data_IF_706775701806
#
_entry.id   IF_706775701806
#
_cell.length_a   1.000
_cell.length_b   1.000
_cell.length_c   1.000
_cell.angle_alpha   90.00
_cell.angle_beta   90.00
_cell.angle_gamma   90.00
#
_symmetry.space_group_name_H-M   'P 1'
#
loop_
_entity.id
_entity.type
_entity.pdbx_description
1 polymer ?
#
# COMPACT_ATOMS: atom_id res chain seq x y z
N UNK A 1 7.01 -21.45 18.41
CA UNK A 1 5.24 -21.34 19.20
C UNK A 1 5.53 -22.10 20.68
N UNK A 2 5.02 -21.48 21.76
CA UNK A 2 5.22 -22.05 22.29
C UNK A 2 3.90 -22.94 22.64
N UNK A 3 3.74 -24.09 23.71
CA UNK A 3 2.93 -25.11 22.97
C UNK A 3 1.75 -24.34 23.61
N UNK A 4 0.78 -25.25 22.39
CA UNK A 4 -0.68 -24.93 22.78
C UNK A 4 -1.17 -23.19 21.80
N UNK A 5 0.32 -23.20 21.24
CA UNK A 5 0.02 -21.72 20.20
C UNK A 5 -0.91 -22.36 18.96
N UNK A 6 -2.21 -21.44 19.10
CA UNK A 6 -3.27 -22.35 17.96
C UNK A 6 -3.28 -21.08 16.63
N UNK A 7 -3.22 -21.78 15.32
CA UNK A 7 -3.22 -21.36 14.29
C UNK A 7 -4.14 -22.06 13.36
N UNK A 8 -4.98 -20.76 12.60
CA UNK A 8 -6.22 -21.53 12.40
C UNK A 8 -5.56 -21.24 10.60
N UNK A 9 -5.55 -22.67 9.69
CA UNK A 9 -4.70 -22.84 8.17
C UNK A 9 -6.06 -22.84 7.42
N UNK A 10 -6.31 -21.49 6.58
CA UNK A 10 -7.29 -20.78 5.80
C UNK A 10 -7.25 -21.94 4.18
N UNK A 11 -6.16 -22.69 4.30
CA UNK A 11 -6.39 -23.62 2.77
C UNK A 11 -6.75 -25.18 3.72
N UNK A 12 -6.79 -25.38 4.64
CA UNK A 12 -7.41 -26.83 4.34
C UNK A 12 -8.71 -26.66 5.50
N UNK A 13 -8.76 -25.42 6.31
CA UNK A 13 -10.30 -24.88 7.10
C UNK A 13 -10.10 -25.62 8.58
N UNK A 14 -8.73 -26.07 8.83
CA UNK A 14 -8.37 -27.07 9.87
C UNK A 14 -7.61 -26.00 11.04
N UNK A 15 -8.18 -25.98 12.06
CA UNK A 15 -7.71 -25.40 13.23
C UNK A 15 -6.24 -26.49 13.91
N UNK A 16 -4.96 -25.57 13.73
CA UNK A 16 -3.84 -26.63 14.41
C UNK A 16 -3.30 -25.83 15.37
N UNK A 17 -2.59 -26.75 16.40
CA UNK A 17 -2.01 -26.41 17.47
C UNK A 17 -0.21 -26.91 17.53
N UNK A 18 -0.28 -25.74 18.01
CA UNK A 18 2.06 -26.02 18.17
C UNK A 18 1.70 -27.41 19.42
N UNK A 19 2.55 -28.25 18.36
CA UNK A 19 2.99 -29.63 19.86
C UNK A 19 3.98 -29.28 20.04
N UNK A 20 4.98 -28.80 21.03
CA UNK A 20 6.66 -29.22 21.15
C UNK A 20 6.99 -31.02 21.06
N UNK A 21 6.28 -31.91 21.23
CA UNK A 21 6.60 -33.09 21.19
C UNK A 21 6.63 -33.87 19.74
N UNK A 22 6.12 -33.11 18.61
CA UNK A 22 6.36 -33.44 17.32
C UNK A 22 6.81 -32.21 16.77
N UNK A 23 7.27 -31.22 17.55
CA UNK A 23 7.71 -29.81 16.69
C UNK A 23 7.10 -29.88 15.22
N UNK A 24 5.58 -29.93 15.33
CA UNK A 24 4.85 -29.34 14.17
C UNK A 24 3.32 -28.93 14.08
N UNK A 25 2.88 -28.64 13.49
CA UNK A 25 1.63 -28.12 14.08
C UNK A 25 0.62 -29.48 13.53
N UNK A 26 -0.15 -29.45 14.55
CA UNK A 26 -1.03 -30.55 14.64
C UNK A 26 -2.50 -30.80 14.54
N UNK A 27 -3.03 -30.84 14.35
CA UNK A 27 -4.66 -30.97 14.20
C UNK A 27 -5.35 -30.77 15.53
N UNK A 28 -5.79 -29.73 16.05
CA UNK A 28 -6.33 -29.44 17.06
C UNK A 28 -8.31 -29.40 16.69
N UNK A 29 -9.07 -29.90 17.93
CA UNK A 29 -10.39 -29.97 18.01
C UNK A 29 -10.64 -28.64 18.52
N UNK A 30 -11.41 -27.63 18.00
CA UNK A 30 -12.00 -26.18 18.43
C UNK A 30 -12.84 -26.59 19.58
N UNK A 31 -13.07 -26.08 20.33
CA UNK A 31 -13.69 -25.60 21.62
C UNK A 31 -15.20 -25.35 20.78
N UNK A 32 -15.73 -24.70 19.66
CA UNK A 32 -16.33 -24.43 19.37
C UNK A 32 -16.27 -24.02 18.04
N UNK A 33 -17.36 -24.56 17.07
CA UNK A 33 -17.92 -24.61 15.78
C UNK A 33 -18.32 -23.62 15.36
N UNK A 34 -18.24 -22.64 14.40
CA UNK A 34 -19.29 -21.62 14.13
C UNK A 34 -19.93 -21.99 12.46
N UNK A 35 -21.21 -22.38 12.68
CA UNK A 35 -21.81 -22.42 11.33
C UNK A 35 -22.48 -21.67 10.49
N UNK A 36 -22.58 -21.00 9.67
CA UNK A 36 -23.26 -19.94 8.87
C UNK A 36 -24.42 -20.65 8.18
N UNK A 37 -25.54 -20.65 8.52
CA UNK A 37 -26.43 -21.32 8.05
C UNK A 37 -27.28 -20.48 7.43
N UNK A 38 -26.99 -20.81 5.74
CA UNK A 38 -27.29 -19.74 4.83
C UNK A 38 -28.86 -20.44 4.64
N UNK A 39 -29.86 -19.05 4.40
CA UNK A 39 -31.16 -19.26 4.21
C UNK A 39 -31.87 -19.74 3.01
N UNK A 40 -31.76 -21.20 2.95
CA UNK A 40 -32.06 -22.12 1.67
C UNK A 40 -33.54 -22.33 1.96
N UNK A 41 -35.00 -21.90 2.39
CA UNK A 41 -36.11 -22.80 2.40
C UNK A 41 -37.04 -21.31 2.70
N UNK A 42 -38.62 -21.68 2.84
CA UNK A 42 -39.65 -20.69 2.70
C UNK A 42 -39.68 -20.16 4.59
N UNK A 43 -38.22 -19.70 5.27
CA UNK A 43 -38.39 -19.56 6.18
C UNK A 43 -36.85 -18.41 6.63
N UNK A 44 -36.84 -17.56 5.93
CA UNK A 44 -35.56 -16.66 5.64
C UNK A 44 -35.39 -16.29 6.89
N UNK A 45 -34.14 -17.05 8.01
CA UNK A 45 -33.35 -16.20 9.27
C UNK A 45 -32.04 -16.90 8.73
N UNK A 46 -31.06 -16.00 8.39
CA UNK A 46 -29.74 -16.28 8.24
C UNK A 46 -29.69 -16.08 9.91
N UNK A 47 -28.72 -17.42 10.17
CA UNK A 47 -28.22 -17.66 11.44
C UNK A 47 -26.93 -17.95 11.25
N UNK A 48 -26.32 -17.05 12.66
CA UNK A 48 -24.65 -17.73 13.02
C UNK A 48 -25.38 -18.81 14.33
N UNK A 49 -25.26 -20.54 14.20
CA UNK A 49 -25.13 -21.34 14.54
C UNK A 49 -23.69 -21.58 15.94
N UNK A 50 -23.28 -21.26 17.15
CA UNK A 50 -22.19 -21.50 17.61
C UNK A 50 -22.68 -23.08 18.49
N UNK A 51 -21.75 -23.88 17.81
CA UNK A 51 -22.04 -25.12 18.61
C UNK A 51 -20.49 -25.47 19.40
N UNK A 52 -20.88 -25.64 20.88
CA UNK A 52 -19.39 -26.84 21.09
C UNK A 52 -19.43 -27.99 21.62
N UNK A 53 -18.15 -28.83 21.68
CA UNK A 53 -18.18 -30.03 21.53
C UNK A 53 -18.58 -31.03 22.72
N UNK A 54 -18.57 -30.04 24.00
CA UNK A 54 -19.22 -30.82 25.46
C UNK A 54 -20.26 -31.05 25.08
N UNK A 55 -21.05 -29.53 24.41
CA UNK A 55 -22.79 -29.93 25.17
C UNK A 55 -22.97 -29.14 23.85
N UNK A 56 -23.93 -29.48 23.54
CA UNK A 56 -24.49 -28.86 21.81
C UNK A 56 -25.26 -27.68 21.90
N UNK A 57 -25.18 -26.72 20.76
CA UNK A 57 -25.43 -25.37 21.77
C UNK A 57 -26.83 -25.07 21.49
N UNK A 58 -27.39 -24.57 22.21
CA UNK A 58 -29.15 -23.56 22.00
C UNK A 58 -28.64 -22.49 21.62
N UNK A 59 -28.07 -21.56 21.55
CA UNK A 59 -27.09 -20.20 21.28
C UNK A 59 -27.08 -19.96 20.02
N UNK A 60 -28.41 -19.19 19.49
CA UNK A 60 -28.97 -18.86 18.00
C UNK A 60 -28.29 -17.34 18.30
N UNK A 61 -27.51 -16.81 17.13
CA UNK A 61 -27.13 -15.42 17.18
C UNK A 61 -28.09 -15.44 15.52
N UNK A 62 -29.25 -14.74 15.51
CA UNK A 62 -29.68 -14.28 14.68
C UNK A 62 -29.24 -12.96 14.03
N UNK A 63 -29.27 -12.87 12.85
CA UNK A 63 -28.33 -11.87 12.24
C UNK A 63 -29.58 -11.55 10.95
N UNK A 64 -30.26 -10.47 11.57
CA UNK A 64 -31.34 -9.66 10.85
C UNK A 64 -32.55 -10.76 9.94
N UNK A 65 -33.87 -10.29 9.98
CA UNK A 65 -34.88 -10.41 9.23
C UNK A 65 -34.79 -10.26 7.94
N UNK A 66 -34.77 -11.28 7.02
CA UNK A 66 -34.77 -10.87 5.61
C UNK A 66 -36.17 -10.22 5.70
N UNK A 67 -36.43 -8.69 5.34
CA UNK A 67 -37.78 -8.17 4.69
C UNK A 67 -36.89 -8.37 3.28
N UNK A 68 -37.80 -9.32 2.20
CA UNK A 68 -38.05 -9.24 0.76
C UNK A 68 -39.59 -8.58 0.59
N UNK A 69 -38.63 -6.86 -0.19
CA UNK A 69 -40.01 -6.07 -0.77
C UNK A 69 -39.07 -6.63 -2.24
N UNK A 70 -40.33 -6.62 -2.63
CA UNK A 70 -39.88 -7.05 -4.39
C UNK A 70 -39.16 -6.53 -5.25
N UNK A 71 -38.66 -7.20 -5.54
CA UNK A 71 -36.92 -6.88 -6.20
C UNK A 71 -35.87 -6.26 -5.94
N UNK A 72 -35.53 -6.04 -4.76
CA UNK A 72 -34.36 -5.60 -4.57
C UNK A 72 -34.02 -6.19 -3.26
N UNK A 73 -32.99 -7.30 -3.33
CA UNK A 73 -32.29 -7.95 -2.19
C UNK A 73 -31.28 -6.86 -1.53
N UNK A 74 -31.84 -5.84 -0.36
CA UNK A 74 -31.05 -5.36 0.20
C UNK A 74 -31.39 -5.83 1.51
N UNK A 75 -29.37 -6.40 2.10
CA UNK A 75 -29.73 -7.12 3.41
C UNK A 75 -29.23 -5.51 4.36
N UNK A 76 -30.18 -5.15 5.14
CA UNK A 76 -30.55 -4.36 6.69
C UNK A 76 -30.17 -5.27 7.81
N UNK A 77 -29.29 -4.69 8.70
CA UNK A 77 -29.04 -5.42 9.87
C UNK A 77 -29.58 -4.40 10.36
N UNK A 78 -30.79 -4.59 11.00
CA UNK A 78 -32.19 -3.99 11.89
C UNK A 78 -31.69 -4.08 13.51
N UNK A 79 -30.95 -5.04 14.29
CA UNK A 79 -30.81 -5.85 15.57
C UNK A 79 -30.47 -6.76 15.57
N UNK A 80 -28.83 -6.89 16.60
CA UNK A 80 -28.32 -8.02 17.10
C UNK A 80 -29.37 -8.58 18.69
N UNK A 81 -29.76 -9.48 18.60
CA UNK A 81 -30.68 -9.97 19.30
C UNK A 81 -30.03 -11.34 19.94
N UNK A 82 -29.69 -11.41 21.20
CA UNK A 82 -29.15 -13.04 21.85
C UNK A 82 -30.64 -12.88 22.00
N UNK A 83 -30.86 -14.21 22.12
CA UNK A 83 -31.92 -15.19 23.09
C UNK A 83 -31.15 -16.59 23.18
N UNK A 84 -30.61 -16.40 24.81
CA UNK A 84 -30.42 -16.93 25.45
C UNK A 84 -28.54 -16.67 26.04
N UNK A 85 -28.33 -17.28 27.10
CA UNK A 85 -26.96 -17.95 27.34
C UNK A 85 -25.79 -18.02 26.30
N UNK A 86 -25.06 -17.48 25.94
CA UNK A 86 -24.11 -17.89 24.94
C UNK A 86 -23.01 -18.69 25.23
N UNK A 87 -22.56 -18.90 26.53
CA UNK A 87 -21.46 -19.61 26.89
C UNK A 87 -21.91 -19.95 28.25
N UNK A 88 -22.71 -20.37 28.85
CA UNK A 88 -23.12 -21.28 29.87
C UNK A 88 -22.13 -22.54 30.36
N UNK A 89 -21.84 -23.11 28.78
CA UNK A 89 -21.35 -24.72 28.87
C UNK A 89 -19.37 -23.98 29.35
N UNK A 90 -18.95 -22.51 28.71
CA UNK A 90 -17.54 -22.31 28.93
C UNK A 90 -17.43 -21.44 30.31
N UNK A 91 -16.54 -22.16 31.34
CA UNK A 91 -16.30 -22.17 32.35
C UNK A 91 -14.72 -21.83 32.53
N UNK A 92 -14.79 -20.73 32.57
CA UNK A 92 -13.27 -20.26 33.10
C UNK A 92 -12.38 -19.93 31.79
N UNK A 93 -12.82 -19.20 30.64
CA UNK A 93 -12.21 -18.43 29.41
C UNK A 93 -11.90 -17.58 29.62
N UNK A 94 -10.84 -16.62 29.40
CA UNK A 94 -10.45 -15.38 29.05
C UNK A 94 -10.57 -14.71 27.85
N UNK A 95 -11.52 -14.10 26.81
CA UNK A 95 -11.48 -13.50 25.96
C UNK A 95 -10.07 -12.89 25.68
N UNK A 96 -9.42 -13.36 24.59
CA UNK A 96 -8.12 -13.26 24.21
C UNK A 96 -8.22 -11.87 23.02
N UNK A 97 -8.05 -10.99 23.42
CA UNK A 97 -8.24 -10.14 21.89
C UNK A 97 -7.29 -10.54 20.59
N UNK A 98 -7.80 -10.48 19.97
CA UNK A 98 -6.85 -10.42 18.60
C UNK A 98 -5.57 -9.97 18.32
N UNK A 99 -4.58 -10.96 18.76
CA UNK A 99 -2.81 -10.02 18.19
C UNK A 99 -2.77 -10.26 16.95
N UNK A 100 -2.38 -9.31 16.66
CA UNK A 100 -1.65 -9.25 15.05
C UNK A 100 -0.58 -9.77 14.73
N UNK A 101 -0.63 -11.04 13.95
CA UNK A 101 0.53 -11.83 13.75
C UNK A 101 1.64 -10.69 12.92
N UNK A 102 2.57 -10.90 13.35
CA UNK A 102 3.56 -10.35 12.46
C UNK A 102 3.96 -11.78 11.70
N UNK A 103 3.81 -10.69 10.39
CA UNK A 103 4.28 -12.03 9.31
C UNK A 103 5.78 -11.84 9.27
N UNK A 104 6.32 -12.90 8.94
CA UNK A 104 8.04 -12.57 8.95
C UNK A 104 8.36 -11.29 8.03
N UNK A 105 9.99 -11.15 7.91
CA UNK A 105 10.37 -10.86 6.93
C UNK A 105 10.21 -11.98 5.48
N UNK A 106 9.80 -11.71 4.33
CA UNK A 106 9.85 -11.75 2.97
C UNK A 106 11.36 -12.10 2.70
N UNK A 107 11.85 -13.37 2.21
CA UNK A 107 12.82 -13.07 1.68
C UNK A 107 12.99 -12.86 0.75
N UNK A 108 12.15 -11.60 -0.38
CA UNK A 108 12.31 -11.22 -1.47
C UNK A 108 12.47 -9.53 -1.24
N UNK A 109 13.55 -8.95 -1.95
CA UNK A 109 13.27 -7.68 -1.80
C UNK A 109 11.65 -6.62 -2.21
N UNK A 110 11.44 -5.44 -1.37
CA UNK A 110 9.83 -4.83 -0.95
C UNK A 110 9.72 -5.01 -2.98
N UNK A 111 10.22 -4.46 -3.39
CA UNK A 111 9.47 -4.20 -4.87
C UNK A 111 9.52 -5.22 -5.31
N UNK A 112 9.76 -6.25 -5.35
CA UNK A 112 9.03 -7.57 -6.33
C UNK A 112 8.49 -8.02 -5.71
N UNK A 113 8.04 -8.02 -4.37
CA UNK A 113 6.76 -8.70 -4.00
C UNK A 113 5.24 -7.92 -4.47
N UNK A 114 4.24 -9.32 -4.62
CA UNK A 114 2.94 -9.19 -5.00
C UNK A 114 2.62 -8.33 -4.89
N UNK A 115 1.67 -7.09 -5.51
CA UNK A 115 0.88 -5.55 -4.49
C UNK A 115 1.99 -4.55 -4.07
N UNK A 116 3.05 -4.61 -4.27
CA UNK A 116 3.94 -3.83 -4.11
C UNK A 116 4.95 -3.54 -5.62
N UNK A 117 4.73 -2.39 -6.28
CA UNK A 117 5.37 -2.14 -7.15
C UNK A 117 4.87 -3.04 -8.77
N UNK A 118 3.88 -3.85 -8.71
CA UNK A 118 3.39 -4.27 -9.91
C UNK A 118 1.87 -5.70 -9.20
N UNK A 119 1.40 -5.87 -10.10
CA UNK A 119 0.15 -6.60 -9.68
C UNK A 119 0.20 -7.65 -10.14
N UNK A 120 0.95 -7.98 -11.20
CA UNK A 120 1.40 -9.29 -11.84
C UNK A 120 0.41 -9.58 -13.26
N UNK A 121 -0.19 -8.60 -13.57
CA UNK A 121 -0.73 -8.36 -14.95
C UNK A 121 0.38 -7.90 -15.98
N UNK A 122 0.42 -8.72 -16.89
CA UNK A 122 1.66 -8.20 -18.21
C UNK A 122 1.08 -7.79 -19.27
N UNK A 123 -0.25 -6.65 -19.29
CA UNK A 123 -1.07 -6.57 -20.71
C UNK A 123 -0.32 -5.30 -20.56
N UNK A 124 -0.71 -4.40 -19.88
CA UNK A 124 0.44 -2.74 -20.30
C UNK A 124 1.52 -3.27 -20.85
N UNK A 125 1.99 -3.69 -20.19
CA UNK A 125 3.68 -3.98 -20.56
C UNK A 125 3.94 -4.73 -22.21
N UNK A 126 2.93 -5.64 -22.39
CA UNK A 126 2.70 -6.07 -23.96
C UNK A 126 1.94 -4.96 -24.83
N UNK A 127 1.78 -4.08 -24.52
CA UNK A 127 0.98 -2.67 -25.15
C UNK A 127 2.03 -2.48 -25.46
N UNK A 128 3.06 -1.34 -24.47
CA UNK A 128 3.99 -0.78 -24.87
C UNK A 128 4.95 -1.18 -25.55
N UNK A 129 5.44 -2.61 -25.26
CA UNK A 129 6.67 -3.44 -26.37
C UNK A 129 5.95 -3.57 -27.83
N UNK A 130 4.41 -3.80 -27.78
CA UNK A 130 4.16 -3.28 -29.09
C UNK A 130 4.34 -2.45 -30.06
N UNK A 131 3.99 -1.14 -28.98
CA UNK A 131 4.58 0.34 -30.17
C UNK A 131 5.96 0.56 -29.86
N UNK A 132 6.80 0.04 -29.12
CA UNK A 132 7.61 0.46 -29.27
C UNK A 132 8.50 -0.45 -30.88
N UNK A 133 7.97 -1.06 -30.89
CA UNK A 133 8.49 -2.16 -32.18
C UNK A 133 7.49 -1.63 -33.40
N UNK A 134 6.41 -1.04 -33.08
CA UNK A 134 6.18 -0.59 -34.24
C UNK A 134 6.87 0.98 -34.51
N UNK A 135 7.06 1.67 -33.80
CA UNK A 135 8.06 3.10 -33.82
C UNK A 135 9.38 2.57 -34.15
N UNK A 136 10.13 1.41 -34.48
CA UNK A 136 11.23 0.90 -34.48
C UNK A 136 11.26 0.48 -36.12
N UNK A 137 9.86 0.35 -36.68
CA UNK A 137 9.48 0.16 -37.95
C UNK A 137 8.64 -1.09 -38.50
N UNK A 138 8.46 -1.94 -37.26
CA UNK A 138 7.80 -3.15 -37.62
C UNK A 138 6.10 -2.41 -38.49
N UNK A 139 5.56 -3.53 -38.99
CA UNK A 139 5.53 -4.60 -39.92
C UNK A 139 6.69 -4.53 -40.89
N UNK A 140 7.06 -3.24 -41.24
CA UNK A 140 7.66 -3.08 -42.81
C UNK A 140 8.83 -3.15 -42.95
N UNK A 141 9.68 -3.34 -41.98
CA UNK A 141 10.91 -3.62 -41.59
C UNK A 141 10.91 -4.75 -40.31
N UNK A 142 11.77 -5.76 -40.36
CA UNK A 142 11.58 -6.45 -39.63
C UNK A 142 12.81 -5.63 -38.78
N UNK A 143 12.30 -5.92 -37.32
CA UNK A 143 13.59 -5.56 -36.39
C UNK A 143 14.15 -6.28 -35.77
N UNK A 144 15.48 -6.22 -35.54
CA UNK A 144 16.50 -7.25 -35.24
C UNK A 144 16.42 -8.00 -33.79
N UNK A 145 15.79 -6.75 -32.82
CA UNK A 145 15.78 -6.97 -31.51
C UNK A 145 14.30 -8.16 -30.92
N UNK A 146 14.84 -9.00 -30.19
CA UNK A 146 13.96 -9.92 -29.78
C UNK A 146 13.46 -9.58 -28.31
N UNK A 147 12.11 -10.09 -28.31
CA UNK A 147 10.74 -9.65 -27.34
C UNK A 147 11.64 -9.44 -25.82
N UNK A 148 12.93 -10.32 -26.11
CA UNK A 148 13.61 -10.08 -24.02
C UNK A 148 14.21 -8.76 -24.00
N UNK A 149 14.93 -8.50 -25.13
CA UNK A 149 15.80 -7.19 -24.91
C UNK A 149 14.76 -5.98 -24.96
N UNK A 150 13.83 -6.06 -25.64
CA UNK A 150 12.47 -4.89 -25.54
C UNK A 150 12.49 -5.19 -24.09
N UNK A 151 11.91 -5.94 -23.46
CA UNK A 151 11.62 -6.12 -22.44
C UNK A 151 12.66 -5.65 -21.30
N UNK A 152 13.80 -5.82 -21.53
CA UNK A 152 14.95 -5.23 -20.70
C UNK A 152 14.77 -3.80 -20.80
N UNK A 153 15.20 -3.14 -22.14
CA UNK A 153 14.70 -1.44 -22.11
C UNK A 153 13.31 -1.01 -21.27
N UNK A 154 12.45 -1.77 -21.61
CA UNK A 154 11.28 -0.88 -20.94
C UNK A 154 11.46 -0.66 -19.15
N UNK A 155 12.33 -2.39 -18.77
CA UNK A 155 12.51 -2.43 -17.10
C UNK A 155 13.84 -1.67 -16.94
N UNK A 156 14.95 -0.97 -17.53
CA UNK A 156 15.34 0.07 -17.29
C UNK A 156 14.91 1.30 -17.27
N UNK A 157 14.04 1.57 -18.04
CA UNK A 157 13.13 2.79 -18.71
C UNK A 157 12.55 2.67 -16.71
N UNK A 158 11.53 2.02 -16.33
CA UNK A 158 11.14 1.85 -15.34
C UNK A 158 11.85 2.29 -14.35
N UNK A 159 12.93 1.28 -14.14
CA UNK A 159 13.77 1.58 -12.68
C UNK A 159 14.48 3.07 -12.75
N UNK A 160 15.00 3.65 -13.87
CA UNK A 160 15.32 4.76 -13.94
C UNK A 160 14.27 6.45 -13.77
N UNK A 161 13.12 5.76 -13.94
CA UNK A 161 11.61 6.47 -13.45
C UNK A 161 11.95 6.36 -12.02
N UNK A 162 11.92 5.33 -11.35
CA UNK A 162 11.38 5.02 -9.98
C UNK A 162 12.76 6.03 -9.23
N UNK A 163 13.91 5.30 -9.95
CA UNK A 163 15.26 6.46 -8.98
C UNK A 163 15.13 8.13 -8.87
N UNK A 164 14.39 8.77 -10.25
CA UNK A 164 14.45 10.21 -10.65
C UNK A 164 13.12 10.80 -10.17
N UNK A 165 12.21 9.89 -10.15
CA UNK A 165 10.82 10.93 -9.90
C UNK A 165 10.06 10.40 -9.00
N UNK A 166 9.32 11.25 -8.44
CA UNK A 166 8.23 10.83 -7.39
C UNK A 166 7.11 10.45 -8.13
N UNK A 167 6.65 10.60 -8.98
CA UNK A 167 5.37 10.06 -9.63
C UNK A 167 5.49 8.73 -10.15
N UNK A 168 6.37 7.59 -9.48
CA UNK A 168 6.70 6.54 -9.23
C UNK A 168 5.91 5.95 -8.38
N UNK A 169 5.70 6.63 -7.19
CA UNK A 169 5.17 6.84 -5.57
C UNK A 169 3.99 7.23 -5.28
N UNK A 170 2.79 7.11 -4.32
CA UNK A 170 2.33 7.53 -3.81
C UNK A 170 2.52 7.93 -2.52
N UNK A 171 1.78 9.10 -1.90
CA UNK A 171 1.97 9.66 0.02
C UNK A 171 1.03 8.81 0.35
N UNK A 172 0.63 8.20 1.22
CA UNK A 172 -0.43 7.26 2.11
C UNK A 172 -0.26 7.17 3.32
N UNK A 173 -1.65 7.80 4.65
CA UNK A 173 -1.54 7.70 5.99
C UNK A 173 -2.01 6.16 6.27
N UNK A 174 -1.20 5.55 7.13
CA UNK A 174 -1.49 4.61 8.02
C UNK A 174 -1.24 4.79 9.37
N UNK A 175 -2.24 3.81 9.84
CA UNK A 175 -2.07 4.02 11.44
C UNK A 175 -1.52 2.93 12.17
N UNK A 176 -0.37 3.28 12.75
CA UNK A 176 -0.09 2.46 14.40
C UNK A 176 -0.32 2.80 15.42
N UNK A 177 -0.35 1.52 16.29
CA UNK A 177 -0.99 1.96 17.71
C UNK A 177 0.73 1.55 18.25
N UNK A 178 0.73 2.93 18.95
CA UNK A 178 2.40 2.79 19.87
C UNK A 178 2.06 2.51 21.32
N UNK A 179 2.96 1.32 21.87
CA UNK A 179 2.87 0.49 22.80
C UNK A 179 3.66 1.26 23.87
N UNK A 180 2.81 1.31 25.47
CA UNK A 180 4.10 1.42 26.24
C UNK A 180 5.22 1.07 25.98
N UNK A 181 6.85 1.96 26.43
CA UNK A 181 7.97 0.83 26.33
C UNK A 181 8.39 0.46 24.99
N UNK A 182 7.66 0.46 24.08
CA UNK A 182 8.59 -0.27 22.58
C UNK A 182 8.73 1.13 22.17
N UNK A 183 9.66 1.00 21.44
CA UNK A 183 10.10 1.55 20.68
C UNK A 183 10.68 1.46 19.41
N UNK A 184 10.89 -0.15 19.00
CA UNK A 184 10.96 -0.54 17.87
C UNK A 184 10.08 -1.65 17.34
N UNK A 185 9.74 -1.20 15.97
CA UNK A 185 8.27 -1.66 15.46
C UNK A 185 8.61 -2.19 14.24
N UNK A 186 8.39 -3.44 13.91
CA UNK A 186 8.20 -4.60 12.50
C UNK A 186 6.82 -3.56 11.78
N UNK A 187 6.95 -3.39 10.95
CA UNK A 187 6.14 -2.23 9.69
C UNK A 187 6.15 -4.08 8.40
N UNK A 188 6.00 -5.63 9.12
CA UNK A 188 5.83 -6.19 8.14
C UNK A 188 3.97 -6.82 8.08
N UNK A 189 3.49 -6.42 8.30
CA UNK A 189 2.00 -6.81 8.39
C UNK A 189 1.40 -6.39 7.14
N UNK A 190 1.24 -7.83 6.40
CA UNK A 190 -0.12 -7.56 5.04
C UNK A 190 -0.82 -6.93 4.84
N UNK A 191 -1.45 -7.34 5.90
CA UNK A 191 -3.11 -7.02 6.02
C UNK A 191 -3.55 -5.49 6.32
N UNK A 192 -2.55 -5.14 7.03
CA UNK A 192 -2.47 -3.55 6.89
C UNK A 192 -2.12 -3.13 5.83
N UNK A 193 -1.75 -3.44 5.42
CA UNK A 193 -0.53 -3.04 4.16
C UNK A 193 0.71 -2.14 4.47
N UNK A 194 1.40 -2.29 5.31
CA UNK A 194 3.16 -1.95 6.19
C UNK A 194 3.83 -2.79 4.94
N UNK A 195 3.82 -3.61 4.88
CA UNK A 195 4.74 -4.27 4.11
C UNK A 195 4.90 -3.60 2.41
N UNK A 196 3.85 -2.70 2.30
CA UNK A 196 3.82 -2.28 0.67
C UNK A 196 4.81 -0.56 1.34
N UNK A 197 5.14 -0.06 2.91
CA UNK A 197 5.57 1.00 2.72
C UNK A 197 6.97 1.18 2.23
N UNK A 198 7.82 1.76 1.64
CA UNK A 198 8.96 2.22 0.67
C UNK A 198 9.98 3.17 1.66
N UNK A 199 9.03 4.21 2.14
CA UNK A 199 9.84 5.10 3.09
C UNK A 199 8.94 6.07 4.04
N UNK A 200 9.19 6.17 5.41
CA UNK A 200 8.54 7.30 6.24
C UNK A 200 8.70 8.33 5.74
N UNK A 201 7.84 9.54 6.02
CA UNK A 201 7.85 10.81 5.62
C UNK A 201 7.63 11.42 7.05
N UNK A 202 7.03 10.88 7.59
CA UNK A 202 6.88 11.64 9.09
C UNK A 202 5.68 11.16 10.22
N UNK A 203 5.85 10.80 11.41
CA UNK A 203 4.81 10.27 12.04
C UNK A 203 4.48 11.11 13.21
N UNK A 204 3.03 11.18 13.13
CA UNK A 204 2.00 12.17 13.37
C UNK A 204 1.49 11.83 14.85
N UNK A 205 1.58 12.85 15.82
CA UNK A 205 0.74 11.92 16.71
C UNK A 205 -0.88 12.84 16.71
N UNK A 206 -1.66 11.94 17.22
CA UNK A 206 -3.23 12.34 16.25
C UNK A 206 -3.52 13.58 17.58
N UNK A 207 -3.57 13.32 18.97
CA UNK A 207 -3.48 14.45 19.87
C UNK A 207 -1.91 15.19 20.66
N UNK A 208 -2.03 16.38 19.79
CA UNK A 208 -1.21 16.65 20.19
C UNK A 208 -0.52 17.31 21.57
N UNK A 209 0.76 17.04 21.80
CA UNK A 209 1.59 17.06 23.28
C UNK A 209 1.19 18.12 23.90
N UNK A 210 0.65 19.27 23.55
CA UNK A 210 0.53 20.41 24.36
C UNK A 210 -0.66 20.65 24.19
N UNK A 211 -2.04 20.01 24.08
CA UNK A 211 -3.14 20.24 23.91
C UNK A 211 -3.90 18.52 24.94
N UNK A 212 -3.63 18.31 25.52
CA UNK A 212 -4.01 17.26 25.70
C UNK A 212 -3.99 17.27 27.69
N UNK A 213 -5.58 17.93 27.71
CA UNK A 213 -6.39 17.85 28.66
C UNK A 213 -7.08 17.01 28.50
N UNK A 214 -7.21 15.89 28.95
CA UNK A 214 -8.34 14.95 29.84
C UNK A 214 -9.87 14.80 28.48
N UNK A 215 -10.22 13.77 27.94
CA UNK A 215 -11.37 13.59 27.18
C UNK A 215 -11.92 14.35 25.96
N UNK A 216 -11.37 13.98 24.57
CA UNK A 216 -12.44 14.83 23.64
C UNK A 216 -11.82 16.20 23.37
N UNK A 217 -10.81 16.75 22.53
CA UNK A 217 -10.05 17.25 21.49
C UNK A 217 -9.69 18.67 22.79
N UNK A 218 -8.59 18.83 22.96
CA UNK A 218 -7.67 19.66 24.21
C UNK A 218 -8.68 20.97 23.90
N UNK A 219 -9.11 21.65 24.69
CA UNK A 219 -9.55 22.45 25.10
C UNK A 219 -9.23 23.95 24.17
N UNK A 220 -7.78 24.07 23.39
CA UNK A 220 -8.31 24.92 22.54
C UNK A 220 -8.79 24.30 21.08
N UNK A 221 -8.64 22.88 20.27
CA UNK A 221 -9.35 22.43 19.36
C UNK A 221 -10.81 22.56 19.44
N UNK A 222 -11.58 22.44 20.88
CA UNK A 222 -12.67 22.98 20.65
C UNK A 222 -13.12 24.44 21.12
N UNK A 223 -12.28 25.16 21.35
CA UNK A 223 -12.46 26.55 21.72
C UNK A 223 -12.63 26.85 19.70
N UNK A 224 -11.23 26.59 19.06
CA UNK A 224 -11.43 26.98 18.12
C UNK A 224 -12.69 26.34 17.14
N UNK A 225 -12.96 25.25 17.12
CA UNK A 225 -13.95 24.72 16.78
C UNK A 225 -15.51 24.92 16.88
N UNK A 226 -15.66 25.38 18.38
CA UNK A 226 -16.81 26.01 18.38
C UNK A 226 -16.62 27.64 18.04
N UNK A 227 -15.50 28.29 18.23
CA UNK A 227 -15.30 29.63 17.57
C UNK A 227 -15.51 29.87 15.85
N UNK A 228 -15.23 28.87 14.88
CA UNK A 228 -15.52 28.92 14.08
C UNK A 228 -17.11 28.44 13.53
N UNK A 229 -17.82 27.48 14.51
CA UNK A 229 -19.08 27.89 14.02
C UNK A 229 -19.90 28.91 14.87
N UNK A 230 -19.41 30.03 15.28
CA UNK A 230 -19.79 31.38 16.48
C UNK A 230 -18.75 32.30 15.02
N UNK A 231 -19.21 32.47 13.99
CA UNK A 231 -18.73 33.39 13.12
C UNK A 231 -18.74 34.78 13.80
N UNK A 232 -17.50 35.29 13.81
CA UNK A 232 -17.33 36.83 14.56
C UNK A 232 -16.43 37.02 15.45
N UNK A 233 -15.37 36.49 15.59
CA UNK A 233 -13.93 37.41 16.82
C UNK A 233 -12.62 37.00 16.51
N UNK A 234 -12.34 35.74 15.84
CA UNK A 234 -10.68 35.88 15.22
C UNK A 234 -10.15 36.18 14.31
N UNK A 235 -9.55 37.16 13.86
CA UNK A 235 -8.51 37.61 12.54
C UNK A 235 -8.26 36.11 12.25
N UNK A 236 -7.77 35.94 10.90
CA UNK A 236 -6.42 35.02 9.72
C UNK A 236 -5.22 35.07 10.70
N UNK A 237 -5.15 36.57 11.06
CA UNK A 237 -3.63 36.93 11.77
C UNK A 237 -3.61 36.31 13.14
N UNK A 238 -4.42 36.20 13.77
CA UNK A 238 -4.52 35.40 14.94
C UNK A 238 -4.28 33.88 15.34
N UNK A 239 -4.43 33.48 14.14
CA UNK A 239 -4.64 32.13 13.49
C UNK A 239 -3.36 31.61 13.31
N UNK A 240 -2.61 32.54 12.44
CA UNK A 240 -1.17 32.14 12.08
C UNK A 240 -0.53 32.35 13.19
N UNK A 241 -0.08 33.59 13.82
CA UNK A 241 0.92 33.53 14.99
C UNK A 241 0.41 32.69 16.06
N UNK A 242 -0.87 31.62 16.28
CA UNK A 242 -0.87 30.57 17.23
C UNK A 242 -0.81 29.52 16.62
N UNK A 243 -0.74 29.39 15.26
CA UNK A 243 -0.20 27.98 14.31
C UNK A 243 1.60 28.34 14.68
N UNK A 244 2.25 29.35 14.20
CA UNK A 244 3.55 29.51 14.18
C UNK A 244 4.03 29.39 15.88
N UNK A 245 3.05 30.04 16.92
CA UNK A 245 3.46 29.57 18.69
C UNK A 245 3.49 28.15 18.44
N UNK A 246 2.81 27.44 18.19
CA UNK A 246 2.56 25.93 18.44
C UNK A 246 3.68 25.19 17.85
N UNK A 247 4.11 25.63 16.30
CA UNK A 247 5.63 25.00 15.88
C UNK A 247 6.16 25.32 16.81
N UNK A 248 6.71 26.76 17.39
CA UNK A 248 7.89 26.94 17.92
C UNK A 248 8.22 25.85 19.35
N UNK A 249 6.61 26.12 20.00
CA UNK A 249 6.31 25.33 21.10
C UNK A 249 6.75 23.56 20.81
N UNK A 250 6.55 22.91 19.70
CA UNK A 250 6.94 21.73 19.11
C UNK A 250 8.51 21.71 18.87
N UNK A 251 8.99 22.66 18.19
CA UNK A 251 10.54 22.77 18.45
C UNK A 251 11.14 22.65 19.23
N UNK A 252 10.98 23.86 20.87
CA UNK A 252 11.13 23.55 21.80
C UNK A 252 11.02 22.50 22.92
N UNK A 253 10.07 21.60 22.86
CA UNK A 253 10.47 20.74 23.36
C UNK A 253 10.30 19.28 22.78
N UNK A 254 10.88 19.52 21.47
CA UNK A 254 11.43 18.50 20.75
C UNK A 254 9.97 17.39 20.57
N UNK A 255 8.65 17.49 20.75
CA UNK A 255 7.24 16.97 20.80
C UNK A 255 7.31 16.34 19.25
N UNK A 256 8.01 16.78 18.35
CA UNK A 256 7.86 15.82 17.26
C UNK A 256 8.62 14.38 17.27
N UNK A 257 7.97 13.37 16.62
CA UNK A 257 8.61 11.97 17.04
C UNK A 257 9.56 11.99 15.94
N UNK A 258 10.81 12.09 16.53
CA UNK A 258 11.83 11.41 15.69
C UNK A 258 11.95 9.75 15.61
N UNK A 259 12.10 9.67 14.16
CA UNK A 259 12.21 8.44 13.36
C UNK A 259 13.45 7.69 12.91
N UNK A 260 13.56 6.46 12.84
CA UNK A 260 14.50 5.94 11.74
C UNK A 260 13.90 5.14 11.01
N UNK A 261 13.55 4.36 9.33
CA UNK A 261 12.66 3.74 9.28
C UNK A 261 14.29 3.12 8.28
N UNK A 262 14.13 1.85 8.35
CA UNK A 262 14.82 1.11 7.49
C UNK A 262 14.00 0.21 6.21
N UNK A 263 13.88 0.00 5.11
CA UNK A 263 13.01 -0.30 4.24
C UNK A 263 13.24 -2.23 4.30
N UNK A 264 14.90 -2.46 4.34
CA UNK A 264 15.11 -3.75 4.19
C UNK A 264 14.95 -5.11 5.35
N UNK A 265 14.88 -4.24 6.84
CA UNK A 265 14.67 -4.72 7.95
C UNK A 265 13.02 -4.80 8.07
N UNK A 266 12.11 -3.52 7.65
CA UNK A 266 11.20 -3.08 7.75
C UNK A 266 10.93 -2.49 9.29
N UNK A 267 11.70 -2.26 9.96
CA UNK A 267 11.98 -1.57 11.46
C UNK A 267 11.76 -0.24 11.36
N UNK A 268 10.87 0.00 12.43
CA UNK A 268 10.64 1.53 12.33
C UNK A 268 10.90 1.76 14.06
N UNK A 269 12.02 2.49 13.81
CA UNK A 269 12.65 2.81 15.23
C UNK A 269 12.49 4.06 15.91
N UNK A 270 11.46 4.70 17.18
CA UNK A 270 11.12 5.84 17.31
C UNK A 270 11.75 6.13 18.60
N UNK A 271 12.52 7.14 18.67
CA UNK A 271 13.40 7.68 19.56
C UNK A 271 12.91 8.05 20.67
N UNK A 272 11.53 8.48 20.65
CA UNK A 272 10.59 8.58 21.93
C UNK A 272 10.10 7.40 22.37
N UNK A 273 10.24 7.46 23.84
CA UNK A 273 9.72 6.56 24.51
C UNK A 273 8.03 6.78 24.91
N UNK A 274 7.11 6.08 24.43
CA UNK A 274 5.38 6.57 25.02
C UNK A 274 5.25 6.00 26.36
N UNK A 275 4.68 6.98 27.02
CA UNK A 275 4.18 6.92 27.89
C UNK A 275 2.62 5.90 28.54
N UNK A 276 2.03 6.44 27.10
CA UNK A 276 0.57 5.91 27.48
C UNK A 276 0.72 5.16 25.78
N UNK A 277 -0.40 3.68 25.68
CA UNK A 277 -0.77 3.71 24.08
C UNK A 277 -1.33 4.92 23.92
N UNK A 278 -0.83 4.75 22.80
CA UNK A 278 -1.32 5.99 21.52
C UNK A 278 -1.48 5.67 19.94
N UNK A 279 -2.97 5.69 19.58
CA UNK A 279 -2.44 5.62 17.66
C UNK A 279 -1.76 6.95 17.69
N UNK A 280 -0.80 6.40 16.59
CA UNK A 280 -0.28 7.76 15.92
C UNK A 280 -0.07 7.32 14.18
N UNK A 281 -0.04 7.92 13.67
CA UNK A 281 -0.59 8.60 12.29
C UNK A 281 0.89 8.96 11.61
N UNK A 282 1.34 7.36 10.56
CA UNK A 282 2.27 7.30 9.90
C UNK A 282 2.07 7.99 8.41
N UNK A 283 2.60 9.21 8.27
CA UNK A 283 2.69 9.54 6.62
C UNK A 283 3.71 8.90 5.94
N UNK A 284 3.30 7.99 5.13
CA UNK A 284 4.22 6.87 4.44
C UNK A 284 4.45 7.03 2.91
N UNK A 285 5.26 6.53 1.96
CA UNK A 285 5.37 6.14 0.45
C UNK A 285 5.28 5.20 0.19
N UNK A 286 4.54 4.90 -0.51
CA UNK A 286 4.23 3.71 -1.30
C UNK A 286 4.82 3.76 -2.77
N UNK A 287 5.24 2.39 -3.60
CA UNK A 287 5.28 2.58 -4.52
C UNK A 287 4.16 2.43 -5.63
N UNK A 288 3.99 2.86 -6.44
CA UNK A 288 2.94 2.70 -7.70
C UNK A 288 3.11 1.64 -8.11
N UNK A 289 1.84 0.50 -8.87
CA UNK A 289 1.97 -0.46 -9.47
C UNK A 289 2.73 0.04 -11.18
N UNK A 290 3.37 -1.08 -11.81
CA UNK A 290 4.05 -0.47 -13.01
C UNK A 290 2.70 -0.24 -13.96
N UNK A 291 1.84 -1.53 -13.66
CA UNK A 291 0.80 -0.92 -14.48
C UNK A 291 -0.43 0.43 -14.50
N UNK A 292 -0.16 1.03 -13.28
CA UNK A 292 -0.49 2.18 -13.02
C UNK A 292 0.21 3.38 -13.74
N UNK A 293 1.52 3.30 -13.66
CA UNK A 293 2.71 4.34 -14.48
C UNK A 293 2.31 4.32 -15.56
N UNK A 294 2.07 2.79 -16.33
CA UNK A 294 2.28 2.34 -17.44
C UNK A 294 1.34 3.09 -18.65
N UNK A 295 -0.34 3.39 -17.61
CA UNK A 295 -1.26 3.86 -18.35
C UNK A 295 -1.09 5.45 -17.70
N UNK A 296 -0.63 5.83 -16.98
CA UNK A 296 -0.36 7.24 -16.64
C UNK A 296 0.05 8.19 -17.84
N UNK A 297 -1.05 9.54 -18.06
CA UNK A 297 -0.72 9.76 -19.26
C UNK A 297 0.59 10.93 -19.40
N UNK A 298 1.14 11.09 -18.50
CA UNK A 298 2.44 11.70 -18.45
C UNK A 298 3.54 10.82 -18.20
N UNK A 299 3.56 9.79 -17.60
CA UNK A 299 4.62 8.67 -17.16
C UNK A 299 4.55 7.95 -18.86
N UNK A 300 3.56 7.56 -19.26
CA UNK A 300 3.10 6.42 -20.77
C UNK A 300 4.43 7.32 -21.47
N UNK A 301 4.09 8.54 -22.13
CA UNK A 301 5.43 8.56 -23.22
C UNK A 301 6.73 9.03 -22.59
N UNK A 302 7.22 9.42 -21.70
CA UNK A 302 7.78 9.18 -20.49
C UNK A 302 8.98 8.07 -21.13
N UNK A 303 8.34 7.28 -20.34
CA UNK A 303 8.83 5.51 -20.28
C UNK A 303 8.86 5.23 -21.43
N UNK A 304 7.54 4.92 -22.80
CA UNK A 304 8.02 4.84 -23.99
C UNK A 304 9.27 5.36 -24.58
N UNK A 305 9.61 6.73 -24.75
CA UNK A 305 11.09 7.14 -25.11
C UNK A 305 11.74 6.59 -24.76
N UNK A 306 12.12 6.70 -23.53
CA UNK A 306 13.13 6.16 -22.75
C UNK A 306 13.53 4.98 -23.32
N UNK A 307 12.62 4.01 -22.76
CA UNK A 307 12.84 2.61 -23.39
C UNK A 307 12.70 2.41 -24.91
N UNK A 308 12.69 3.52 -25.85
CA UNK A 308 12.53 3.29 -27.01
C UNK A 308 14.48 3.93 -27.28
N UNK A 309 14.90 4.86 -26.73
CA UNK A 309 15.99 5.25 -26.55
C UNK A 309 17.37 3.84 -26.58
N UNK A 310 16.50 3.27 -25.26
CA UNK A 310 17.29 2.02 -24.73
C UNK A 310 17.27 1.25 -26.02
N UNK A 311 16.19 0.53 -26.65
CA UNK A 311 16.07 -0.34 -27.62
C UNK A 311 17.19 -0.05 -28.78
N UNK A 312 17.01 1.22 -29.33
CA UNK A 312 17.66 2.15 -30.21
C UNK A 312 19.19 1.88 -29.85
N UNK A 313 20.22 1.81 -28.88
CA UNK A 313 21.53 1.62 -28.56
C UNK A 313 21.37 0.57 -28.56
N UNK A 314 20.52 -0.38 -28.37
CA UNK A 314 20.58 -1.93 -28.52
C UNK A 314 20.59 -2.16 -29.69
N UNK A 315 19.87 -1.90 -30.45
CA UNK A 315 19.86 -2.10 -32.34
C UNK A 315 21.46 -1.58 -32.92
N UNK A 316 21.63 -0.21 -32.09
CA UNK A 316 22.94 0.15 -33.04
C UNK A 316 24.11 -0.36 -32.66
N UNK A 317 24.41 -0.91 -31.56
CA UNK A 317 25.61 -2.21 -31.17
C UNK A 317 25.51 -3.60 -31.67
N UNK A 318 24.21 -3.86 -32.63
CA UNK A 318 23.91 -5.10 -33.06
C UNK A 318 24.32 -4.54 -34.12
N UNK A 319 23.91 -3.64 -34.95
CA UNK A 319 24.49 -3.51 -36.07
C UNK A 319 25.60 -2.53 -36.81
N UNK A 320 26.26 -2.08 -35.17
CA UNK A 320 27.86 -1.43 -35.60
C UNK A 320 28.79 -2.88 -35.42
N UNK A 321 28.37 -3.62 -35.79
CA UNK A 321 29.34 -4.63 -35.42
C UNK A 321 29.58 -5.43 -36.82
N UNK A 322 27.96 -5.07 -37.66
CA UNK A 322 28.15 -5.60 -39.36
C UNK A 322 28.33 -4.10 -39.60
N UNK A 323 28.97 -3.65 -39.84
CA UNK A 323 29.15 -2.03 -40.31
C UNK A 323 29.04 -1.99 -42.03
N UNK A 324 29.81 -2.78 -42.82
CA UNK A 324 29.34 -3.24 -44.11
C UNK A 324 28.97 -4.78 -44.36
N UNK A 325 27.54 -4.61 -44.35
CA UNK A 325 27.13 -6.62 -45.19
C UNK A 325 27.82 -6.09 -46.96
N UNK A 326 28.71 -7.57 -47.36
CA UNK A 326 29.20 -7.44 -48.85
C UNK A 326 27.59 -8.05 -49.79
N UNK A 327 27.54 -6.41 -50.37
CA UNK A 327 26.22 -7.10 -51.32
C UNK A 327 26.96 -7.20 -52.83
N UNK A 328 26.22 -7.65 -53.72
CA UNK A 328 26.50 -7.78 -55.27
C UNK A 328 26.77 -6.10 -56.00
N UNK A 329 26.44 -5.12 -55.19
CA UNK A 329 26.77 -4.24 -56.02
C UNK A 329 27.41 -2.66 -55.40
N UNK A 330 27.84 -3.27 -54.43
CA UNK A 330 28.44 -2.52 -53.56
C UNK A 330 28.46 -2.71 -51.97
N UNK A 331 28.75 -2.14 -50.44
CA UNK A 331 27.94 -2.85 -49.57
C UNK A 331 27.33 -1.70 -49.21
N UNK A 332 26.20 -2.27 -48.18
CA UNK A 332 25.10 -1.55 -47.54
C UNK A 332 26.00 -1.52 -46.30
N UNK A 333 26.02 0.18 -46.18
CA UNK A 333 26.08 0.69 -45.10
C UNK A 333 24.64 0.83 -43.98
N UNK A 334 25.39 0.54 -42.84
CA UNK A 334 24.01 0.08 -41.85
C UNK A 334 23.90 1.70 -41.36
N UNK A 335 22.58 1.91 -40.78
CA UNK A 335 22.72 3.11 -40.09
C UNK A 335 22.64 3.23 -38.35
N UNK A 336 23.52 2.74 -38.41
CA UNK A 336 24.10 2.49 -36.33
C UNK A 336 24.48 3.50 -35.83
N UNK A 337 25.26 4.95 -36.49
CA UNK A 337 25.72 6.19 -35.78
C UNK A 337 24.44 6.84 -36.01
N UNK A 338 23.68 6.99 -36.71
CA UNK A 338 22.11 7.82 -36.41
C UNK A 338 21.31 7.48 -35.16
N UNK A 339 21.22 6.04 -35.00
CA UNK A 339 20.50 5.40 -34.20
C UNK A 339 21.24 5.97 -32.61
N UNK A 340 22.37 5.61 -32.90
CA UNK A 340 23.01 6.02 -31.43
C UNK A 340 22.68 7.75 -31.04
N UNK A 341 23.11 8.60 -32.19
CA UNK A 341 22.78 10.16 -32.09
C UNK A 341 21.24 10.50 -31.80
N UNK A 342 20.09 9.53 -32.21
CA UNK A 342 18.81 9.79 -31.48
C UNK A 342 18.27 9.61 -30.66
N UNK A 343 18.93 8.01 -29.80
CA UNK A 343 19.07 7.63 -28.62
C UNK A 343 19.90 8.61 -27.68
N UNK A 344 20.59 9.33 -27.46
CA UNK A 344 21.44 10.47 -27.14
C UNK A 344 20.42 11.94 -26.68
N UNK A 345 20.00 11.93 -27.99
CA UNK A 345 19.18 12.80 -27.66
C UNK A 345 17.92 12.66 -27.15
N UNK A 346 17.03 10.78 -27.25
CA UNK A 346 15.71 10.77 -26.76
C UNK A 346 16.49 11.22 -25.16
N UNK A 347 16.83 10.21 -24.75
CA UNK A 347 17.64 10.74 -23.10
C UNK A 347 17.85 11.60 -22.50
N UNK A 348 18.21 12.95 -23.49
CA UNK A 348 18.60 14.84 -23.14
C UNK A 348 17.32 14.95 -22.95
N UNK A 349 16.33 14.52 -23.18
CA UNK A 349 15.16 15.16 -23.52
C UNK A 349 13.96 14.62 -22.04
N UNK A 350 14.28 13.07 -21.89
CA UNK A 350 13.76 12.69 -21.26
C UNK A 350 14.12 13.23 -19.63
N UNK A 351 15.61 13.18 -19.25
CA UNK A 351 16.33 13.89 -18.53
C UNK A 351 15.65 15.42 -18.00
N UNK A 352 15.95 15.91 -19.28
CA UNK A 352 15.22 17.46 -18.97
C UNK A 352 13.87 17.76 -18.63
N UNK A 353 13.11 16.60 -19.25
CA UNK A 353 11.60 16.86 -18.93
C UNK A 353 11.47 16.19 -17.04
N UNK A 354 12.01 15.59 -16.58
CA UNK A 354 12.40 15.00 -15.04
C UNK A 354 12.43 16.86 -14.47
N UNK A 355 13.99 17.23 -14.94
CA UNK A 355 14.27 18.62 -14.69
C UNK A 355 13.19 19.74 -14.23
N UNK A 356 12.56 19.77 -15.27
CA UNK A 356 11.14 20.76 -15.94
C UNK A 356 10.07 20.06 -15.05
N UNK A 357 9.88 19.24 -14.08
CA UNK A 357 8.69 18.65 -13.48
C UNK A 357 7.75 18.09 -14.34
N UNK A 358 7.79 18.04 -15.49
CA UNK A 358 6.83 17.81 -16.52
C UNK A 358 6.17 16.66 -16.38
N UNK A 359 6.87 15.78 -15.31
CA UNK A 359 6.80 14.25 -15.24
C UNK A 359 6.24 13.95 -13.43
N UNK A 360 6.79 15.16 -12.66
CA UNK A 360 6.61 14.67 -11.35
C UNK A 360 5.28 15.81 -10.93
N UNK A 361 4.85 16.73 -11.65
CA UNK A 361 4.32 18.06 -10.92
C UNK A 361 3.03 17.80 -11.23
N UNK A 362 2.28 17.10 -10.88
CA UNK A 362 0.92 16.89 -11.20
C UNK A 362 -0.04 16.85 -9.60
N UNK A 363 1.11 16.99 -8.96
CA UNK A 363 0.60 16.93 -7.20
C UNK A 363 0.13 18.51 -6.76
N UNK A 364 1.38 19.44 -7.07
CA UNK A 364 1.18 20.43 -6.22
C UNK A 364 -0.33 21.39 -7.06
N UNK A 365 -1.19 20.35 -7.50
CA UNK A 365 -2.64 20.84 -7.95
C UNK A 365 -3.58 20.62 -6.83
N UNK A 366 -3.15 21.39 -5.67
CA UNK A 366 -3.89 21.01 -4.62
C UNK A 366 -2.99 21.14 -3.54
N UNK A 367 -1.92 20.88 -3.28
CA UNK A 367 -0.77 21.04 -1.77
C UNK A 367 -0.61 22.54 -1.74
N UNK A 368 -1.27 23.42 -2.49
CA UNK A 368 -1.33 24.55 -2.10
C UNK A 368 -2.55 25.03 -1.49
N UNK A 369 -3.43 24.29 -1.53
CA UNK A 369 -4.82 24.59 -1.02
C UNK A 369 -4.95 24.09 0.20
N UNK A 370 -4.69 24.69 1.27
CA UNK A 370 -5.07 24.72 2.65
C UNK A 370 -6.56 25.13 3.17
N UNK A 371 -7.23 24.05 2.85
CA UNK A 371 -8.50 23.80 3.05
C UNK A 371 -8.41 23.83 4.53
N UNK A 372 -8.85 25.24 5.08
CA UNK A 372 -9.64 25.50 6.57
C UNK A 372 -11.11 25.02 6.29
N UNK A 373 -11.12 23.91 7.26
CA UNK A 373 -12.56 23.77 7.27
C UNK A 373 -13.02 24.89 8.53
N UNK A 374 -14.08 25.80 8.17
CA UNK A 374 -14.75 26.75 8.31
C UNK A 374 -16.51 25.99 9.63
#
# INVERSE_FOLDING_TARGET
PASGTLWYNTTTDALLEWSITSSAWVESTPIAITTFNDAKGSTPTANIIITTSLVGSSGNILIGSKTITENLTTFVITSFVFTGTLFPAITGSTLKSNVSGFDGLTGVPSYDTLGVGTDGSADERRELADSIRKQLGYPVVEVELTKYEIDQGIQKALESLRQRSASAYRRVYFFLDAKIGFQNYRLTNERVGFNKIVNVMGVWRITSAFLSTVHAAGVFGQTILQHLYHMGTYDLVSYHLISDYIEQLEQLFATRVVYTFDEGSRELFLFQRFTRDERVLLDCVIERTEQEILVNRWTKPWIERWALAECRTMLAEIRGKYASLPGAGGGVALNASDLVSKAQEDFAICLQEIDDFVVNDVENLGIGSEFIIG
#
